data_IF_832864775462
#
_entry.id   IF_832864775462
#
_cell.length_a   1.000
_cell.length_b   1.000
_cell.length_c   1.000
_cell.angle_alpha   90.00
_cell.angle_beta   90.00
_cell.angle_gamma   90.00
#
_symmetry.space_group_name_H-M   'P 1'
#
loop_
_entity.id
_entity.type
_entity.pdbx_description
1 polymer ?
#
# COMPACT_ATOMS: atom_id res chain seq x y z
N UNK A 1 51.77 10.91 -31.14
CA UNK A 1 50.71 10.00 -30.80
C UNK A 1 50.07 9.37 -31.87
N UNK A 2 50.07 8.10 -32.09
CA UNK A 2 49.76 7.11 -33.49
C UNK A 2 47.64 7.22 -33.06
N UNK A 3 47.37 7.09 -34.59
CA UNK A 3 46.35 6.96 -34.66
C UNK A 3 45.64 5.65 -33.67
N UNK A 4 46.18 4.94 -34.13
CA UNK A 4 46.01 3.69 -33.45
C UNK A 4 45.67 3.55 -32.35
N UNK A 5 47.02 4.17 -31.48
CA UNK A 5 47.16 4.09 -29.40
C UNK A 5 45.46 4.75 -29.32
N UNK A 6 45.05 6.03 -30.31
CA UNK A 6 43.94 6.70 -29.88
C UNK A 6 42.55 5.88 -29.72
N UNK A 7 42.96 4.95 -30.98
CA UNK A 7 41.68 3.80 -31.25
C UNK A 7 41.13 2.96 -29.88
N UNK A 8 42.93 2.13 -29.96
CA UNK A 8 42.51 1.45 -28.66
C UNK A 8 41.83 1.90 -27.74
N UNK A 9 42.76 2.90 -27.28
CA UNK A 9 41.92 3.92 -25.88
C UNK A 9 40.91 3.84 -25.62
N UNK A 10 39.83 4.56 -26.90
CA UNK A 10 38.76 4.28 -27.11
C UNK A 10 37.65 3.44 -27.28
N UNK A 11 38.23 2.28 -27.32
CA UNK A 11 37.64 0.80 -27.30
C UNK A 11 37.79 0.50 -26.17
N UNK A 12 38.91 0.73 -25.27
CA UNK A 12 39.38 0.03 -23.52
C UNK A 12 37.91 0.75 -22.95
N UNK A 13 38.01 2.12 -22.91
CA UNK A 13 36.70 2.93 -22.55
C UNK A 13 35.66 2.59 -22.56
N UNK A 14 35.33 2.25 -23.47
CA UNK A 14 34.23 1.70 -24.26
C UNK A 14 33.71 0.64 -23.74
N UNK A 15 34.79 -0.71 -23.56
CA UNK A 15 34.21 -1.93 -23.12
C UNK A 15 34.23 -1.61 -21.46
N UNK A 16 35.38 -0.93 -20.75
CA UNK A 16 35.23 -0.60 -19.45
C UNK A 16 33.57 -0.37 -18.98
N UNK A 17 33.21 0.59 -19.62
CA UNK A 17 31.97 1.38 -19.43
C UNK A 17 30.52 0.23 -19.94
N UNK A 18 30.67 -0.70 -21.14
CA UNK A 18 29.51 -1.71 -20.59
C UNK A 18 29.42 -2.46 -19.73
N UNK A 19 30.59 -2.85 -19.04
CA UNK A 19 31.25 -3.76 -18.01
C UNK A 19 30.57 -2.94 -16.80
N UNK A 20 30.62 -2.00 -16.61
CA UNK A 20 29.89 -1.23 -15.36
C UNK A 20 28.18 -0.84 -15.30
N UNK A 21 27.87 -1.91 -15.10
CA UNK A 21 26.44 -1.83 -14.83
C UNK A 21 26.10 -1.12 -13.37
N UNK A 22 25.58 0.27 -14.08
CA UNK A 22 24.89 1.15 -12.64
C UNK A 22 23.78 0.54 -12.60
N UNK A 23 23.42 -0.41 -11.29
CA UNK A 23 22.49 -0.85 -10.12
C UNK A 23 21.99 0.34 -9.56
N UNK A 24 20.57 0.87 -10.56
CA UNK A 24 20.33 2.41 -9.01
C UNK A 24 19.78 1.60 -8.21
N UNK A 25 19.68 2.42 -6.90
CA UNK A 25 19.19 2.15 -5.93
C UNK A 25 17.41 1.90 -5.82
N UNK A 26 17.24 1.17 -5.03
CA UNK A 26 15.77 0.59 -5.13
C UNK A 26 15.21 1.59 -4.38
N UNK A 27 14.21 2.14 -4.77
CA UNK A 27 13.29 3.52 -3.93
C UNK A 27 12.07 2.69 -3.24
N UNK A 28 12.33 1.53 -2.86
CA UNK A 28 11.36 1.07 -2.10
C UNK A 28 11.50 0.99 -0.88
N UNK A 29 10.88 1.58 0.28
CA UNK A 29 11.22 1.79 1.81
C UNK A 29 10.60 0.65 2.41
N UNK A 30 11.50 0.01 3.28
CA UNK A 30 11.52 -1.03 4.11
C UNK A 30 10.37 -1.17 5.25
N UNK A 31 9.91 0.43 5.69
CA UNK A 31 9.56 1.06 6.71
C UNK A 31 9.05 2.30 6.06
N UNK A 32 7.92 2.22 6.24
CA UNK A 32 6.91 3.63 6.15
C UNK A 32 6.52 4.29 7.61
N UNK A 33 6.56 5.22 7.78
CA UNK A 33 5.25 6.36 8.75
C UNK A 33 4.58 6.97 7.55
N UNK A 34 2.88 7.57 8.23
CA UNK A 34 1.98 7.70 7.74
C UNK A 34 2.10 9.32 7.18
N UNK A 35 1.76 9.69 5.94
CA UNK A 35 0.48 9.05 5.06
C UNK A 35 0.88 7.59 4.54
N UNK A 36 0.13 6.54 4.48
CA UNK A 36 0.20 5.60 3.81
C UNK A 36 -0.79 5.90 2.82
N UNK A 37 -0.42 5.66 1.71
CA UNK A 37 -0.96 5.74 0.04
C UNK A 37 -2.11 5.01 -0.16
N UNK A 38 -3.49 5.46 0.41
CA UNK A 38 -4.23 4.37 0.04
C UNK A 38 -5.82 5.73 -0.08
N UNK A 39 -6.82 5.21 -1.09
CA UNK A 39 -7.65 6.13 -1.20
C UNK A 39 -8.70 6.54 0.48
N UNK A 40 -9.13 7.68 0.33
CA UNK A 40 -10.03 7.96 1.38
C UNK A 40 -11.78 8.31 0.91
N UNK A 41 -12.53 7.75 1.56
CA UNK A 41 -13.70 7.82 1.66
C UNK A 41 -14.41 9.37 2.58
N UNK A 42 -15.59 9.48 2.35
CA UNK A 42 -16.10 10.79 2.16
C UNK A 42 -17.51 10.22 3.41
N UNK A 43 -17.03 11.22 4.91
CA UNK A 43 -18.06 11.05 5.89
C UNK A 43 -19.76 11.71 4.90
N UNK A 44 -20.58 11.21 5.17
CA UNK A 44 -21.98 11.45 5.00
C UNK A 44 -22.68 12.70 5.24
N UNK A 45 -22.55 12.73 6.78
CA UNK A 45 -23.64 13.63 7.66
C UNK A 45 -24.28 14.94 7.42
N UNK A 46 -23.51 15.84 6.86
CA UNK A 46 -23.10 16.82 6.25
C UNK A 46 -23.60 17.22 4.66
N UNK A 47 -24.00 16.21 4.10
CA UNK A 47 -23.49 16.09 2.71
C UNK A 47 -24.87 16.55 2.02
N UNK A 48 -25.73 16.86 3.11
CA UNK A 48 -27.39 18.17 2.49
C UNK A 48 -26.63 19.31 2.42
N UNK A 49 -25.33 19.63 3.37
CA UNK A 49 -25.85 21.18 2.99
C UNK A 49 -24.10 21.42 2.30
N UNK A 50 -23.99 20.03 1.79
CA UNK A 50 -22.37 20.26 0.55
C UNK A 50 -21.47 20.27 1.31
N UNK A 51 -20.90 19.80 2.19
CA UNK A 51 -20.08 19.61 3.33
C UNK A 51 -19.59 18.51 3.51
N UNK A 52 -18.20 17.87 3.12
CA UNK A 52 -18.20 16.45 3.12
C UNK A 52 -16.68 16.41 4.40
N UNK A 53 -16.54 15.71 4.72
CA UNK A 53 -14.96 15.75 5.88
C UNK A 53 -14.29 14.12 5.28
N UNK A 54 -13.15 13.55 5.18
CA UNK A 54 -12.29 12.52 4.75
C UNK A 54 -12.58 11.93 6.09
N UNK A 55 -12.63 10.45 5.96
CA UNK A 55 -13.57 9.25 6.80
C UNK A 55 -12.11 8.20 6.39
N UNK A 56 -11.97 7.50 7.35
CA UNK A 56 -10.40 6.48 7.16
C UNK A 56 -9.66 6.79 8.48
N UNK A 57 -10.47 7.28 9.59
CA UNK A 57 -9.75 7.15 10.93
C UNK A 57 -9.32 4.93 11.44
N UNK A 58 -9.03 5.23 12.47
CA UNK A 58 -8.82 3.58 13.28
C UNK A 58 -8.54 2.37 12.25
N UNK A 59 -7.67 2.14 11.46
CA UNK A 59 -7.16 1.22 10.84
C UNK A 59 -6.80 -0.13 11.80
N UNK A 60 -7.32 -1.05 11.75
CA UNK A 60 -7.21 -2.44 12.69
C UNK A 60 -6.61 -2.70 11.04
N UNK A 61 -4.82 -3.42 11.22
CA UNK A 61 -4.25 -4.66 10.18
C UNK A 61 -4.20 -5.47 10.86
N UNK A 62 -4.63 -6.80 10.34
CA UNK A 62 -4.24 -7.96 10.41
C UNK A 62 -3.68 -9.23 9.47
N UNK A 63 -2.48 -10.01 9.87
CA UNK A 63 -1.73 -10.54 9.22
C UNK A 63 -3.03 -12.43 9.19
N UNK A 64 -3.13 -12.68 7.92
CA UNK A 64 -3.83 -14.06 7.51
C UNK A 64 -3.56 -14.25 6.64
N UNK A 65 -3.02 -15.72 6.57
CA UNK A 65 -1.99 -16.59 5.47
C UNK A 65 -1.02 -16.29 4.92
N UNK A 66 -0.15 -15.84 5.55
CA UNK A 66 0.91 -14.93 5.23
C UNK A 66 0.49 -13.40 4.37
N UNK A 67 -0.63 -12.82 4.32
CA UNK A 67 -0.91 -11.76 3.80
C UNK A 67 -1.43 -10.70 5.08
N UNK A 68 -1.71 -9.37 4.52
CA UNK A 68 -1.74 -8.61 5.50
C UNK A 68 -3.10 -8.19 5.16
N UNK A 69 -4.63 -7.67 5.90
CA UNK A 69 -5.85 -7.16 5.81
C UNK A 69 -5.59 -6.11 6.72
N UNK A 70 -6.61 -4.92 6.02
CA UNK A 70 -6.73 -3.27 6.81
C UNK A 70 -8.13 -3.32 6.46
N UNK A 71 -8.71 -2.98 8.11
CA UNK A 71 -10.19 -2.57 7.84
C UNK A 71 -10.08 -1.06 8.34
N UNK A 72 -10.52 -0.02 7.73
CA UNK A 72 -10.50 1.10 8.07
C UNK A 72 -12.13 1.74 8.08
N UNK A 73 -12.21 2.74 9.40
CA UNK A 73 -13.17 3.18 9.39
C UNK A 73 -14.67 4.06 8.50
N UNK A 74 -15.08 3.18 7.90
CA UNK A 74 -16.74 4.04 6.80
C UNK A 74 -16.00 3.71 5.32
N UNK A 75 -15.05 3.09 5.55
CA UNK A 75 -14.22 2.75 3.92
C UNK A 75 -15.31 1.76 2.71
N UNK A 76 -16.17 1.23 3.67
CA UNK A 76 -17.30 0.37 2.66
C UNK A 76 -16.45 -0.53 2.05
N UNK A 77 -15.29 -1.09 2.48
CA UNK A 77 -14.31 -2.52 1.76
C UNK A 77 -13.48 -2.73 3.09
N UNK A 78 -12.37 -3.04 2.66
CA UNK A 78 -10.82 -4.06 3.33
C UNK A 78 -9.87 -3.56 2.14
N UNK A 79 -8.50 -3.47 2.31
CA UNK A 79 -7.41 -3.50 1.72
C UNK A 79 -6.60 -4.93 1.92
N UNK A 80 -5.88 -5.16 0.85
CA UNK A 80 -4.94 -6.19 1.13
C UNK A 80 -3.97 -6.19 0.08
N UNK A 81 -2.30 -6.37 0.99
CA UNK A 81 -1.59 -6.18 0.63
C UNK A 81 -0.52 -7.23 0.81
N UNK A 82 -0.03 -7.57 0.58
CA UNK A 82 1.79 -8.67 0.37
C UNK A 82 2.57 -8.50 1.42
N UNK A 83 2.84 -7.03 1.51
CA UNK A 83 4.26 -6.50 1.40
C UNK A 83 4.01 -4.93 2.65
N UNK A 84 2.47 -4.79 2.98
CA UNK A 84 2.62 -3.28 4.00
C UNK A 84 2.82 -2.14 3.04
N UNK A 85 2.80 -1.98 2.39
CA UNK A 85 3.44 -0.98 1.28
C UNK A 85 2.26 -0.51 0.28
N UNK A 86 2.31 -1.65 -0.35
CA UNK A 86 1.66 -1.39 -1.35
C UNK A 86 -0.05 -2.32 -1.02
N UNK A 87 -1.10 -1.53 -1.22
CA UNK A 87 -2.62 -1.60 -0.88
C UNK A 87 -3.51 -1.90 -1.70
N UNK A 88 -4.21 -3.41 -2.00
CA UNK A 88 -5.79 -3.07 -3.03
C UNK A 88 -6.78 -3.12 -2.29
N UNK A 89 -7.77 -2.32 -2.42
CA UNK A 89 -8.92 -1.92 -2.21
C UNK A 89 -9.97 -3.02 -2.94
N UNK A 90 -10.60 -4.21 -1.76
CA UNK A 90 -11.52 -4.87 -1.99
C UNK A 90 -13.07 -4.41 -1.79
N UNK A 91 -14.01 -4.80 -2.53
CA UNK A 91 -15.22 -4.64 -2.57
C UNK A 91 -15.95 -5.51 -1.64
N UNK A 92 -15.81 -6.11 -0.85
CA UNK A 92 -16.96 -7.45 -0.51
C UNK A 92 -18.28 -7.64 -0.55
N UNK A 93 -18.72 -8.52 -0.77
CA UNK A 93 -20.23 -8.96 -1.48
C UNK A 93 -21.43 -8.66 -0.13
N UNK A 94 -20.50 -8.74 0.68
CA UNK A 94 -21.76 -8.19 1.93
C UNK A 94 -20.87 -7.42 3.36
N UNK A 95 -21.00 -6.61 4.04
CA UNK A 95 -20.96 -5.68 4.50
C UNK A 95 -21.71 -4.82 5.53
N UNK A 96 -21.05 -4.36 6.37
CA UNK A 96 -21.21 -2.76 7.77
C UNK A 96 -21.77 -2.02 6.63
N UNK A 97 -23.10 -1.39 5.91
CA UNK A 97 -23.08 -0.97 5.05
C UNK A 97 -23.74 0.18 5.96
N UNK A 98 -24.06 0.15 6.96
CA UNK A 98 -24.55 1.60 7.52
C UNK A 98 -23.88 2.01 8.30
N UNK A 99 -22.40 1.61 8.67
CA UNK A 99 -21.37 2.13 8.91
C UNK A 99 -20.58 1.72 9.83
N UNK A 100 -19.30 1.17 9.32
CA UNK A 100 -18.46 0.25 10.14
C UNK A 100 -17.50 1.36 10.79
N UNK A 101 -16.97 1.51 12.07
CA UNK A 101 -16.55 2.41 12.84
C UNK A 101 -15.77 1.63 13.67
N UNK A 102 -14.41 2.37 14.27
CA UNK A 102 -13.33 1.33 14.71
C UNK A 102 -13.62 -0.03 14.64
N UNK A 103 -12.98 -0.49 13.44
CA UNK A 103 -12.81 -1.96 13.07
C UNK A 103 -11.92 -2.57 14.39
N UNK A 104 -12.56 -3.48 14.85
CA UNK A 104 -11.29 -4.74 15.03
C UNK A 104 -11.05 -5.82 14.18
N UNK A 105 -9.82 -6.33 14.22
CA UNK A 105 -9.84 -8.00 13.56
C UNK A 105 -8.62 -8.78 14.32
N UNK A 106 -9.19 -10.04 14.07
CA UNK A 106 -8.79 -11.40 14.55
C UNK A 106 -8.69 -12.15 13.43
N UNK A 107 -6.91 -12.54 13.27
CA UNK A 107 -6.91 -13.88 13.08
C UNK A 107 -7.07 -15.03 13.71
N UNK A 108 -8.31 -16.00 13.72
CA UNK A 108 -7.94 -17.03 13.98
C UNK A 108 -7.43 -18.55 13.77
N UNK A 109 -6.21 -18.46 14.08
CA UNK A 109 -5.84 -20.05 13.75
C UNK A 109 -4.99 -19.73 12.20
N UNK A 110 -5.02 -18.74 10.93
CA UNK A 110 -5.43 -18.90 9.54
C UNK A 110 -6.23 -19.59 9.01
N UNK A 111 -7.13 -19.56 9.69
CA UNK A 111 -8.34 -20.84 9.23
C UNK A 111 -9.79 -19.48 8.78
N UNK A 112 -9.88 -18.24 9.93
CA UNK A 112 -11.04 -17.63 9.68
C UNK A 112 -10.16 -16.07 9.59
N UNK A 113 -10.66 -15.14 9.64
CA UNK A 113 -10.37 -14.29 9.82
C UNK A 113 -11.90 -12.92 10.31
N UNK A 114 -11.76 -12.93 11.56
CA UNK A 114 -13.22 -12.44 12.26
C UNK A 114 -13.24 -10.85 12.37
N UNK A 115 -13.83 -9.95 11.78
CA UNK A 115 -13.53 -8.59 11.52
C UNK A 115 -15.21 -7.90 12.30
N UNK A 116 -14.82 -7.24 13.50
CA UNK A 116 -15.79 -6.52 14.16
C UNK A 116 -16.20 -5.12 13.74
N UNK A 117 -17.07 -4.44 13.14
CA UNK A 117 -16.40 -3.27 13.56
C UNK A 117 -17.64 -1.80 13.19
N UNK A 118 -19.00 -2.61 14.24
CA UNK A 118 -20.21 -1.89 14.28
C UNK A 118 -20.27 -1.57 16.14
N UNK A 119 -20.29 0.00 16.22
CA UNK A 119 -20.76 0.22 17.67
C UNK A 119 -21.80 0.85 17.36
N UNK A 120 -22.70 0.98 16.71
CA UNK A 120 -23.27 2.19 16.28
C UNK A 120 -24.81 1.71 16.10
#
# INVERSE_FOLDING_TARGET
MDRVIQTALIFTVLNISYLLSVNGQSTQLNTYCNPINIDYTYAIYNAHENISYRSGADPAVVKFRNEYYMFVTRSMGYWHSTDLLTWTFITPEKWYFQGSNAPAAHNYKDLVLYVAGDPS
#
